data_IF_517951523213
#
_entry.id   IF_517951523213
#
_cell.length_a   1.000
_cell.length_b   1.000
_cell.length_c   1.000
_cell.angle_alpha   90.00
_cell.angle_beta   90.00
_cell.angle_gamma   90.00
#
_symmetry.space_group_name_H-M   'P 1'
#
loop_
_entity.id
_entity.type
_entity.pdbx_description
1 polymer ?
#
# COMPACT_ATOMS: atom_id res chain seq x y z
N UNK A 1 78.99 -23.18 20.19
CA UNK A 1 78.19 -22.65 20.42
C UNK A 1 77.35 -22.12 19.30
N UNK A 2 75.49 -22.60 19.97
CA UNK A 2 74.55 -22.92 18.44
C UNK A 2 73.64 -22.20 19.31
N UNK A 3 72.98 -20.94 19.04
CA UNK A 3 72.00 -20.16 19.15
C UNK A 3 70.63 -20.44 18.22
N UNK A 4 69.85 -21.08 18.82
CA UNK A 4 68.37 -21.39 18.27
C UNK A 4 67.54 -19.92 18.27
N UNK A 5 67.77 -19.68 17.15
CA UNK A 5 66.62 -18.48 16.95
C UNK A 5 65.06 -19.49 17.15
N UNK A 6 64.47 -18.71 17.97
CA UNK A 6 63.22 -19.35 18.46
C UNK A 6 61.88 -18.12 17.92
N UNK A 7 61.28 -18.53 16.55
CA UNK A 7 60.54 -17.32 15.88
C UNK A 7 59.43 -17.49 16.90
N UNK A 8 59.03 -16.13 17.37
CA UNK A 8 57.54 -16.19 18.08
C UNK A 8 55.79 -16.47 17.34
N UNK A 9 55.71 -17.45 17.48
CA UNK A 9 54.54 -18.12 16.47
C UNK A 9 53.55 -16.91 16.69
N UNK A 10 52.83 -16.76 15.39
CA UNK A 10 52.02 -15.90 14.55
C UNK A 10 50.68 -15.71 15.30
N UNK A 11 50.58 -15.67 16.54
CA UNK A 11 49.10 -15.13 17.28
C UNK A 11 48.54 -13.97 16.80
N UNK A 12 48.81 -13.36 16.14
CA UNK A 12 48.07 -12.30 15.72
C UNK A 12 46.91 -12.59 13.92
N UNK A 13 47.36 -13.73 13.77
CA UNK A 13 46.37 -14.21 12.56
C UNK A 13 45.79 -15.22 12.81
N UNK A 14 45.81 -15.97 14.22
CA UNK A 14 45.26 -16.29 14.81
C UNK A 14 44.14 -15.84 15.36
N UNK A 15 44.49 -14.81 15.85
CA UNK A 15 43.29 -13.83 16.89
C UNK A 15 42.49 -13.53 15.54
N UNK A 16 42.68 -12.54 14.64
CA UNK A 16 42.06 -12.35 13.22
C UNK A 16 41.07 -13.31 12.66
N UNK A 17 41.48 -14.67 12.48
CA UNK A 17 40.70 -15.39 11.95
C UNK A 17 40.13 -16.19 12.99
N UNK A 18 40.01 -16.18 14.35
CA UNK A 18 38.71 -16.29 15.30
C UNK A 18 37.71 -15.15 15.08
N UNK A 19 37.85 -13.93 15.10
CA UNK A 19 37.03 -12.56 15.16
C UNK A 19 36.03 -13.03 13.52
N UNK A 20 36.97 -13.09 12.75
CA UNK A 20 36.53 -13.38 11.30
C UNK A 20 35.54 -14.73 11.53
N UNK A 21 35.83 -15.93 12.43
CA UNK A 21 34.77 -17.04 12.68
C UNK A 21 33.36 -16.54 13.24
N UNK A 22 33.60 -15.92 14.50
CA UNK A 22 32.81 -15.34 15.39
C UNK A 22 31.80 -14.83 14.68
N UNK A 23 32.23 -13.80 13.62
CA UNK A 23 31.75 -12.76 12.89
C UNK A 23 30.50 -13.66 11.80
N UNK A 24 31.24 -14.30 11.21
CA UNK A 24 30.32 -15.45 10.45
C UNK A 24 29.67 -16.25 10.91
N UNK A 25 29.87 -16.84 12.12
CA UNK A 25 28.81 -17.40 12.71
C UNK A 25 27.30 -16.71 13.46
N UNK A 26 27.76 -15.19 13.92
CA UNK A 26 26.67 -14.23 14.05
C UNK A 26 26.00 -13.94 12.84
N UNK A 27 27.02 -13.65 12.12
CA UNK A 27 25.92 -13.30 10.68
C UNK A 27 24.86 -14.78 10.52
N UNK A 28 24.97 -15.73 10.04
CA UNK A 28 24.76 -17.51 9.69
C UNK A 28 23.42 -17.11 11.25
N UNK A 29 23.49 -16.98 12.31
CA UNK A 29 22.43 -17.11 13.14
C UNK A 29 21.57 -16.17 12.96
N UNK A 30 22.16 -14.33 12.75
CA UNK A 30 21.06 -13.73 12.20
C UNK A 30 20.47 -13.76 11.25
N UNK A 31 20.87 -13.86 9.84
CA UNK A 31 20.54 -14.45 9.24
C UNK A 31 19.38 -15.52 9.39
N UNK A 32 19.56 -16.70 9.81
CA UNK A 32 18.61 -18.04 10.47
C UNK A 32 17.35 -17.18 11.07
N UNK A 33 17.85 -16.47 12.16
CA UNK A 33 16.84 -16.23 13.50
C UNK A 33 15.67 -14.76 12.73
N UNK A 34 16.13 -13.84 11.63
CA UNK A 34 16.08 -12.71 11.52
C UNK A 34 15.39 -13.00 9.80
N UNK A 35 15.57 -14.48 9.36
CA UNK A 35 14.59 -14.76 7.93
C UNK A 35 13.49 -15.38 8.21
N UNK A 36 12.20 -14.01 8.82
CA UNK A 36 11.14 -14.21 9.51
C UNK A 36 10.56 -14.54 7.63
N UNK A 37 9.68 -15.89 7.68
CA UNK A 37 8.78 -15.64 6.40
C UNK A 37 8.52 -14.16 6.16
N UNK A 38 8.81 -13.71 4.93
CA UNK A 38 8.02 -12.30 4.77
C UNK A 38 6.87 -12.67 4.25
N UNK A 39 6.05 -12.59 5.22
CA UNK A 39 4.44 -12.74 4.68
C UNK A 39 4.29 -11.62 4.27
N UNK A 40 4.10 -11.15 2.81
CA UNK A 40 3.87 -9.83 2.01
C UNK A 40 3.51 -8.52 2.98
N UNK A 41 4.18 -8.03 3.78
CA UNK A 41 3.56 -7.03 4.54
C UNK A 41 2.77 -6.07 4.01
N UNK A 42 3.53 -5.61 2.76
CA UNK A 42 2.98 -5.33 1.96
C UNK A 42 1.90 -5.48 1.30
N UNK A 43 1.34 -6.08 1.10
CA UNK A 43 -0.08 -6.94 0.42
C UNK A 43 -0.87 -7.20 1.71
N UNK A 44 -0.68 -7.34 3.13
CA UNK A 44 -1.60 -7.18 3.93
C UNK A 44 -1.86 -6.20 4.13
N UNK A 45 -0.99 -4.57 4.32
CA UNK A 45 -1.51 -3.16 4.35
C UNK A 45 -2.33 -2.79 3.19
N UNK A 46 -1.65 -3.37 1.82
CA UNK A 46 -2.69 -2.90 0.96
C UNK A 46 -3.85 -3.48 0.96
N UNK A 47 -4.43 -4.49 1.00
CA UNK A 47 -5.35 -5.06 1.90
C UNK A 47 -6.55 -4.68 2.79
N UNK A 48 -5.85 -4.07 4.09
CA UNK A 48 -6.12 -3.19 4.90
C UNK A 48 -6.87 -1.97 3.83
N UNK A 49 -6.14 -1.34 3.10
CA UNK A 49 -6.08 -0.10 2.38
C UNK A 49 -7.79 -0.48 1.91
N UNK A 50 -7.77 -1.77 0.82
CA UNK A 50 -9.20 -1.99 0.38
C UNK A 50 -10.28 -2.42 0.88
N UNK A 51 -9.87 -2.81 2.31
CA UNK A 51 -11.35 -2.71 2.91
C UNK A 51 -11.69 -1.20 3.53
N UNK A 52 -11.09 -0.37 3.88
CA UNK A 52 -11.30 1.18 4.17
C UNK A 52 -11.59 1.33 2.99
N UNK A 53 -11.05 1.75 1.86
CA UNK A 53 -11.62 1.80 0.61
C UNK A 53 -12.99 1.44 0.51
N UNK A 54 -13.57 0.30 0.72
CA UNK A 54 -14.86 -0.17 0.48
C UNK A 54 -15.78 0.07 1.24
N UNK A 55 -15.27 0.85 2.69
CA UNK A 55 -16.34 1.18 3.54
C UNK A 55 -16.14 2.68 3.55
N UNK A 56 -15.37 3.33 2.80
CA UNK A 56 -15.55 4.92 2.68
C UNK A 56 -16.52 5.35 1.09
N UNK A 57 -16.34 4.13 0.32
CA UNK A 57 -17.45 4.07 -0.80
C UNK A 57 -18.86 3.81 -0.80
N UNK A 58 -18.65 3.42 0.39
CA UNK A 58 -20.50 2.71 0.28
C UNK A 58 -20.52 3.61 1.51
N UNK A 59 -20.29 4.52 2.36
CA UNK A 59 -20.39 5.52 3.42
C UNK A 59 -20.38 6.69 2.83
N UNK A 60 -19.70 7.04 1.70
CA UNK A 60 -20.07 8.61 0.51
C UNK A 60 -20.99 8.42 -0.10
N UNK A 61 -21.70 6.86 -0.50
CA UNK A 61 -23.24 6.77 -1.33
C UNK A 61 -23.98 7.38 -0.16
N UNK A 62 -24.22 6.93 1.30
CA UNK A 62 -25.02 7.05 1.97
C UNK A 62 -25.45 8.34 2.16
N UNK A 63 -23.93 9.25 2.57
CA UNK A 63 -23.85 10.55 2.93
C UNK A 63 -24.73 11.16 1.82
N UNK A 64 -24.71 11.11 0.57
CA UNK A 64 -25.31 11.56 -0.48
C UNK A 64 -26.63 11.23 -0.75
N UNK A 65 -26.79 10.21 -0.81
CA UNK A 65 -28.29 9.35 -0.34
C UNK A 65 -29.16 10.49 0.63
N UNK A 66 -28.39 10.69 1.49
CA UNK A 66 -29.35 11.44 2.84
C UNK A 66 -29.77 13.26 2.68
N UNK A 67 -28.60 13.75 1.66
CA UNK A 67 -28.01 14.80 1.87
C UNK A 67 -28.69 15.58 0.41
N UNK A 68 -29.67 15.19 0.32
CA UNK A 68 -29.89 15.11 -1.41
C UNK A 68 -28.72 15.11 -2.71
N UNK A 69 -29.61 15.01 -3.94
CA UNK A 69 -27.76 14.67 -5.04
C UNK A 69 -27.40 15.80 -5.10
N UNK A 70 -26.53 16.00 -4.67
CA UNK A 70 -25.30 16.96 -5.11
C UNK A 70 -24.38 15.90 -5.59
N UNK A 71 -23.38 17.10 -6.33
CA UNK A 71 -22.55 17.33 -6.92
C UNK A 71 -20.74 16.95 -6.10
N UNK A 72 -21.01 17.28 -4.94
CA UNK A 72 -19.96 17.11 -3.84
C UNK A 72 -20.38 16.78 -2.35
N UNK A 73 -19.87 15.76 -2.06
CA UNK A 73 -19.70 16.01 -0.24
C UNK A 73 -18.76 15.56 0.70
N UNK A 74 -18.87 16.02 1.83
CA UNK A 74 -17.77 16.11 2.71
C UNK A 74 -17.35 14.90 3.63
N UNK A 75 -16.28 13.96 3.17
CA UNK A 75 -16.55 12.63 3.98
C UNK A 75 -15.78 13.58 5.11
N UNK A 76 -15.89 12.42 6.31
CA UNK A 76 -15.57 12.69 7.76
C UNK A 76 -14.55 11.36 7.73
N UNK A 77 -12.95 11.15 7.93
CA UNK A 77 -12.19 10.32 8.10
C UNK A 77 -12.01 10.27 9.97
N UNK A 78 -12.05 8.96 10.35
CA UNK A 78 -11.92 8.91 11.86
C UNK A 78 -11.17 7.61 11.85
N UNK A 79 -9.74 7.75 13.15
CA UNK A 79 -9.25 6.03 13.36
C UNK A 79 -10.02 5.93 13.81
N UNK A 80 -9.30 4.39 14.41
CA UNK A 80 -9.79 3.38 15.32
C UNK A 80 -10.75 3.56 16.38
N UNK A 81 -10.15 4.84 17.03
CA UNK A 81 -10.72 5.19 18.55
C UNK A 81 -11.94 6.08 18.17
N UNK A 82 -12.45 6.06 16.65
CA UNK A 82 -13.78 6.95 16.32
C UNK A 82 -13.59 8.40 16.62
N UNK A 83 -11.78 9.07 16.72
CA UNK A 83 -11.70 9.85 16.74
C UNK A 83 -11.59 10.67 15.43
N UNK A 84 -11.92 12.36 15.09
CA UNK A 84 -11.89 12.49 13.71
C UNK A 84 -10.64 13.14 13.33
N UNK A 85 -10.06 12.23 11.90
CA UNK A 85 -8.43 12.85 11.42
C UNK A 85 -8.54 13.43 10.57
N UNK A 86 -9.36 13.22 9.56
CA UNK A 86 -9.26 14.15 8.24
C UNK A 86 -10.78 14.54 8.24
N UNK A 87 -10.82 15.63 6.51
CA UNK A 87 -12.30 15.91 5.87
C UNK A 87 -11.79 16.02 4.66
N UNK A 88 -12.38 15.31 3.78
CA UNK A 88 -12.02 15.65 2.32
C UNK A 88 -13.62 15.62 1.19
N UNK A 89 -13.65 16.72 0.75
CA UNK A 89 -14.66 17.11 -0.76
C UNK A 89 -14.27 15.52 -1.15
N UNK A 90 -15.75 14.63 -1.34
CA UNK A 90 -15.49 13.76 -2.48
C UNK A 90 -16.76 14.38 -3.83
N UNK A 91 -16.23 14.23 -4.94
CA UNK A 91 -16.98 14.56 -6.13
C UNK A 91 -17.65 13.10 -6.18
N UNK A 92 -19.07 12.88 -6.59
CA UNK A 92 -19.93 12.36 -7.24
C UNK A 92 -20.35 12.47 -8.03
N UNK A 93 -20.80 11.03 -8.86
CA UNK A 93 -21.32 10.95 -10.17
C UNK A 93 -23.36 11.11 -9.46
N UNK A 94 -23.86 11.37 -11.17
CA UNK A 94 -25.14 10.96 -11.32
C UNK A 94 -25.97 10.02 -10.49
N UNK A 95 -25.41 9.06 -10.07
CA UNK A 95 -25.85 7.86 -9.83
C UNK A 95 -25.56 7.81 -7.47
N UNK A 96 -24.41 9.24 -7.29
CA UNK A 96 -24.24 9.12 -5.99
C UNK A 96 -23.14 8.59 -5.77
N UNK A 97 -22.39 7.78 -6.30
CA UNK A 97 -20.93 7.36 -6.58
C UNK A 97 -19.76 7.96 -6.49
N UNK A 98 -18.92 8.05 -5.44
CA UNK A 98 -17.47 8.53 -5.72
C UNK A 98 -16.76 8.42 -7.07
N UNK A 99 -16.75 9.62 -7.55
CA UNK A 99 -16.27 9.94 -9.14
C UNK A 99 -14.63 10.58 -9.17
N UNK A 100 -14.11 11.40 -10.10
CA UNK A 100 -13.12 12.33 -10.43
C UNK A 100 -13.32 12.04 -12.36
N UNK A 101 -12.09 13.11 -12.55
CA UNK A 101 -12.11 12.94 -14.17
C UNK A 101 -11.81 12.14 -14.59
N UNK A 102 -11.92 11.45 -15.96
CA UNK A 102 -11.55 10.22 -16.83
C UNK A 102 -10.19 10.34 -17.14
N UNK A 103 -9.32 9.93 -16.27
CA UNK A 103 -7.68 10.06 -16.10
C UNK A 103 -7.67 9.00 -15.17
N UNK A 104 -6.13 8.76 -15.31
CA UNK A 104 -5.54 8.42 -14.35
C UNK A 104 -5.59 9.07 -13.10
N UNK A 105 -5.26 10.40 -13.41
CA UNK A 105 -4.80 11.86 -11.95
C UNK A 105 -6.41 11.53 -11.65
N UNK A 106 -7.61 11.24 -12.57
CA UNK A 106 -8.93 11.78 -11.88
C UNK A 106 -8.77 10.30 -10.74
N UNK A 107 -8.54 8.83 -11.23
CA UNK A 107 -8.57 7.96 -10.39
C UNK A 107 -7.42 7.93 -9.26
N UNK A 108 -6.38 8.86 -8.67
CA UNK A 108 -5.45 9.02 -8.10
C UNK A 108 -6.13 10.48 -6.87
N UNK A 109 -7.31 11.22 -8.09
CA UNK A 109 -8.40 12.24 -6.99
C UNK A 109 -9.34 11.21 -6.20
N UNK A 110 -10.02 10.04 -6.89
CA UNK A 110 -10.75 9.21 -6.13
C UNK A 110 -10.21 8.68 -4.78
N UNK A 111 -8.95 7.86 -5.41
CA UNK A 111 -7.65 7.46 -4.09
C UNK A 111 -8.00 8.91 -2.86
N UNK A 112 -6.98 9.54 -3.42
CA UNK A 112 -6.69 10.39 -2.01
C UNK A 112 -8.27 11.62 -1.69
N UNK A 113 -9.13 11.23 -1.79
CA UNK A 113 -10.36 12.14 -1.53
C UNK A 113 -10.73 10.99 -0.81
N UNK A 114 -10.99 9.57 -1.08
CA UNK A 114 -11.78 8.43 -0.23
C UNK A 114 -11.11 8.19 1.19
N UNK A 115 -9.23 8.13 0.42
CA UNK A 115 -8.32 7.58 1.90
C UNK A 115 -7.78 8.85 2.68
N UNK A 116 -7.95 10.27 2.32
CA UNK A 116 -7.08 11.03 2.83
C UNK A 116 -5.57 11.10 2.69
N UNK A 117 -5.27 10.36 2.38
CA UNK A 117 -3.59 9.70 2.57
C UNK A 117 -2.81 9.67 1.06
N UNK A 118 -1.67 10.04 0.89
CA UNK A 118 -0.77 9.61 -0.72
C UNK A 118 -1.09 8.14 -1.28
N UNK A 119 -1.38 7.63 -2.59
CA UNK A 119 -0.87 6.79 -2.99
C UNK A 119 0.33 6.12 -2.39
N UNK A 120 0.48 5.35 -1.38
CA UNK A 120 1.09 4.59 -0.77
C UNK A 120 1.02 3.87 0.30
N UNK A 121 1.64 2.66 0.11
CA UNK A 121 1.60 1.43 1.63
C UNK A 121 2.71 0.93 1.63
N UNK A 122 3.17 1.12 2.96
CA UNK A 122 4.68 0.60 3.40
C UNK A 122 5.22 1.28 2.86
N UNK A 123 5.66 2.41 2.48
CA UNK A 123 6.55 2.68 1.84
C UNK A 123 6.59 2.51 -0.06
N UNK A 124 5.90 1.73 -0.37
CA UNK A 124 5.59 1.19 -1.86
C UNK A 124 4.46 2.39 -2.23
N UNK A 125 4.63 2.61 -3.75
CA UNK A 125 3.94 3.24 -4.89
C UNK A 125 2.63 2.69 -4.99
N UNK A 126 1.56 2.90 -4.72
CA UNK A 126 0.29 2.60 -5.63
C UNK A 126 -0.06 3.23 -6.87
N UNK A 127 -0.20 2.36 -7.83
CA UNK A 127 -0.37 2.92 -9.01
C UNK A 127 -1.87 3.21 -9.22
N UNK A 128 -2.38 4.11 -9.56
CA UNK A 128 -3.89 4.35 -10.07
C UNK A 128 -3.53 4.76 -11.23
N UNK A 129 -4.41 3.42 -12.27
CA UNK A 129 -4.57 3.80 -13.39
C UNK A 129 -6.12 3.45 -13.88
N UNK A 130 -6.52 4.45 -15.30
CA UNK A 130 -7.30 4.58 -15.92
C UNK A 130 -7.81 3.46 -16.48
N UNK A 131 -9.28 2.76 -16.67
CA UNK A 131 -9.51 1.95 -17.91
C UNK A 131 -11.12 2.34 -18.50
N UNK A 132 -10.95 2.14 -19.77
CA UNK A 132 -12.36 2.51 -20.59
C UNK A 132 -12.59 1.13 -21.29
N UNK A 133 -13.90 0.97 -21.80
CA UNK A 133 -14.04 0.14 -22.81
C UNK A 133 -14.59 0.99 -23.94
N UNK A 134 -13.55 0.78 -24.88
CA UNK A 134 -13.59 1.89 -26.38
C UNK A 134 -14.66 1.82 -26.97
N UNK A 135 -15.64 1.24 -26.63
CA UNK A 135 -17.48 0.39 -27.55
C UNK A 135 -18.34 1.13 -26.86
N UNK A 136 -18.37 1.32 -25.34
CA UNK A 136 -19.76 1.40 -24.89
C UNK A 136 -19.64 2.60 -23.93
N UNK A 137 -20.12 3.63 -24.28
CA UNK A 137 -20.63 4.77 -23.19
C UNK A 137 -19.68 5.19 -22.15
N UNK A 138 -19.47 6.82 -22.16
CA UNK A 138 -18.32 7.21 -21.29
C UNK A 138 -18.78 7.01 -19.47
N UNK A 139 -19.50 6.13 -19.76
CA UNK A 139 -19.90 5.24 -18.34
C UNK A 139 -19.40 4.04 -17.68
N UNK A 140 -18.57 3.67 -18.26
CA UNK A 140 -18.28 2.23 -18.56
C UNK A 140 -16.53 2.42 -18.21
N UNK A 141 -15.85 3.51 -16.91
CA UNK A 141 -14.78 2.80 -17.35
C UNK A 141 -14.36 2.51 -15.35
N UNK A 142 -13.34 1.76 -15.26
CA UNK A 142 -12.91 2.07 -13.87
C UNK A 142 -11.30 2.71 -13.83
N UNK A 143 -11.33 2.59 -12.45
CA UNK A 143 -9.42 2.73 -11.73
C UNK A 143 -9.34 1.61 -10.78
N UNK A 144 -8.27 1.11 -11.88
CA UNK A 144 -7.37 -0.19 -11.02
C UNK A 144 -6.33 0.75 -9.72
N UNK A 145 -6.44 0.07 -8.79
CA UNK A 145 -5.22 0.52 -7.94
C UNK A 145 -4.61 -0.80 -7.66
N UNK A 146 -2.84 -0.48 -7.91
CA UNK A 146 -1.69 -2.02 -7.76
C UNK A 146 -0.86 -1.60 -7.18
N UNK A 147 -0.33 -2.55 -7.09
CA UNK A 147 1.28 -2.58 -6.38
C UNK A 147 2.26 -3.10 -7.67
N UNK A 148 3.49 -2.89 -7.36
CA UNK A 148 4.65 -3.31 -8.60
C UNK A 148 4.71 -5.07 -8.31
N UNK A 149 3.98 -5.29 -6.98
CA UNK A 149 4.57 -6.92 -6.99
C UNK A 149 3.16 -7.82 -7.94
N UNK A 150 2.28 -7.08 -8.10
CA UNK A 150 1.31 -7.38 -9.19
C UNK A 150 -0.11 -7.37 -9.03
N UNK A 151 -0.03 -7.38 -7.11
CA UNK A 151 -1.40 -7.03 -6.16
C UNK A 151 -1.97 -5.92 -7.22
N UNK A 152 -3.47 -6.11 -7.23
CA UNK A 152 -4.30 -5.23 -7.62
C UNK A 152 -6.27 -5.43 -7.12
N UNK A 153 -7.01 -4.21 -7.26
CA UNK A 153 -7.75 -3.86 -7.20
C UNK A 153 -8.90 -3.01 -8.20
N UNK A 154 -9.99 -3.48 -8.79
CA UNK A 154 -10.92 -2.66 -9.69
C UNK A 154 -11.59 -1.76 -8.80
N UNK A 155 -11.84 -0.54 -9.29
CA UNK A 155 -13.33 0.19 -8.59
C UNK A 155 -14.06 0.75 -9.57
N UNK A 156 -15.38 0.73 -9.72
CA UNK A 156 -16.08 0.89 -10.48
C UNK A 156 -16.92 2.42 -10.33
N UNK A 157 -16.33 2.91 -11.08
CA UNK A 157 -17.21 4.60 -10.57
C UNK A 157 -18.94 3.79 -10.61
N UNK A 158 -19.25 3.88 -11.88
CA UNK A 158 -20.58 3.81 -12.32
C UNK A 158 -21.69 3.05 -11.29
N UNK A 159 -21.38 2.44 -10.70
CA UNK A 159 -21.94 1.47 -9.57
C UNK A 159 -21.55 1.45 -8.26
N UNK A 160 -20.41 1.96 -8.24
CA UNK A 160 -19.63 1.95 -6.55
C UNK A 160 -19.03 0.82 -6.43
N UNK A 161 -19.11 -0.50 -7.31
CA UNK A 161 -18.51 -1.72 -6.80
C UNK A 161 -17.00 -1.96 -6.66
N UNK A 162 -16.73 -2.13 -6.01
CA UNK A 162 -14.91 -2.50 -5.87
C UNK A 162 -15.02 -4.37 -5.46
N UNK A 163 -14.00 -4.41 -6.19
CA UNK A 163 -13.44 -5.89 -6.35
C UNK A 163 -12.87 -6.58 -4.97
N UNK A 164 -12.36 -7.84 -5.07
CA UNK A 164 -11.58 -8.32 -4.37
C UNK A 164 -10.18 -7.68 -4.77
N UNK A 165 -9.36 -8.21 -3.53
CA UNK A 165 -7.96 -7.94 -4.00
C UNK A 165 -7.39 -9.52 -4.94
N UNK A 166 -6.73 -9.29 -6.22
CA UNK A 166 -6.03 -9.82 -6.59
C UNK A 166 -4.97 -10.27 -6.85
N UNK A 167 -3.84 -11.36 -6.52
CA UNK A 167 -2.56 -11.33 -5.96
C UNK A 167 -1.93 -12.26 -7.00
#
# INVERSE_FOLDING_TARGET
MNKTNKKKPSTSNVFKAAIAAIFAITLGVTINFLHTDEQDTTIIAFALNLDTFKRHVVSSHWQWRVRQPTTMIMLIHYNESGKETNRTPVRMNHNGWPTAELSSEGCEKIWTSLMATPLRVDGFKIHADYYAELEENEDNYWCRFSLSSGAYFDYFPANGTVTNLSD
#
